data_IF_545212111132
#
_entry.id   IF_545212111132
#
_cell.length_a   1.000
_cell.length_b   1.000
_cell.length_c   1.000
_cell.angle_alpha   90.00
_cell.angle_beta   90.00
_cell.angle_gamma   90.00
#
_symmetry.space_group_name_H-M   'P 1'
#
loop_
_entity.id
_entity.type
_entity.pdbx_description
1 polymer ?
#
# COMPACT_ATOMS: atom_id res chain seq x y z
N UNK A 1 55.76 -29.77 -28.62
CA UNK A 1 56.35 -29.18 -30.80
C UNK A 1 55.43 -29.79 -31.06
N UNK A 2 55.27 -29.28 -32.67
CA UNK A 2 54.70 -29.96 -33.61
C UNK A 2 55.28 -31.51 -34.03
N UNK A 3 54.31 -32.61 -34.44
CA UNK A 3 53.59 -32.80 -35.50
C UNK A 3 52.45 -33.59 -35.08
N UNK A 4 51.50 -34.16 -36.06
CA UNK A 4 50.52 -35.00 -35.81
C UNK A 4 50.44 -36.55 -36.20
N UNK A 5 48.93 -37.22 -36.23
CA UNK A 5 48.88 -38.70 -37.31
C UNK A 5 46.96 -38.22 -36.86
N UNK A 6 46.87 -38.66 -38.24
CA UNK A 6 45.35 -38.89 -39.05
C UNK A 6 45.28 -40.06 -39.44
N UNK A 7 43.72 -41.32 -39.06
CA UNK A 7 43.95 -42.37 -39.90
C UNK A 7 42.30 -42.95 -40.00
N UNK A 8 42.02 -42.99 -41.05
CA UNK A 8 41.03 -43.66 -41.57
C UNK A 8 40.08 -44.34 -40.63
N UNK A 9 38.39 -44.24 -41.23
CA UNK A 9 37.69 -43.90 -42.27
C UNK A 9 37.50 -45.41 -42.73
N UNK A 10 36.09 -45.73 -42.97
CA UNK A 10 35.94 -47.62 -43.18
C UNK A 10 33.98 -47.27 -43.19
N UNK A 11 33.60 -46.87 -44.19
CA UNK A 11 31.90 -46.36 -44.46
C UNK A 11 31.28 -48.14 -44.47
N UNK A 12 29.91 -48.41 -44.27
CA UNK A 12 29.75 -49.70 -44.90
C UNK A 12 28.01 -49.33 -45.21
N UNK A 13 27.33 -49.03 -46.00
CA UNK A 13 26.01 -48.67 -46.48
C UNK A 13 25.40 -49.90 -47.20
N UNK A 14 23.96 -50.40 -46.69
CA UNK A 14 23.31 -50.89 -47.68
C UNK A 14 21.48 -50.54 -46.85
N UNK A 15 21.24 -50.65 -48.27
CA UNK A 15 19.40 -50.72 -48.15
C UNK A 15 19.02 -51.92 -48.22
N UNK A 16 17.55 -52.20 -48.17
CA UNK A 16 16.80 -51.73 -47.94
C UNK A 16 15.53 -52.73 -47.19
N UNK A 17 14.10 -52.39 -47.47
CA UNK A 17 12.79 -51.56 -47.83
C UNK A 17 11.70 -51.76 -47.59
N UNK A 18 10.79 -51.12 -47.46
CA UNK A 18 9.05 -51.04 -47.97
C UNK A 18 8.30 -51.34 -46.87
N UNK A 19 7.57 -51.02 -45.91
CA UNK A 19 6.30 -50.79 -45.72
C UNK A 19 5.06 -51.99 -45.78
N UNK A 20 4.80 -51.91 -44.50
CA UNK A 20 3.12 -53.07 -44.23
C UNK A 20 2.45 -51.17 -43.65
N UNK A 21 0.96 -51.30 -43.36
CA UNK A 21 0.31 -50.77 -43.10
C UNK A 21 -0.70 -50.44 -42.28
N UNK A 22 -0.96 -49.81 -41.15
CA UNK A 22 -1.88 -49.54 -39.93
C UNK A 22 -1.89 -50.74 -38.82
N UNK A 23 -2.75 -50.16 -37.68
CA UNK A 23 -3.43 -49.59 -37.41
C UNK A 23 -3.63 -48.75 -36.02
N UNK A 24 -4.55 -47.61 -35.77
CA UNK A 24 -3.83 -46.60 -34.51
C UNK A 24 -4.71 -47.73 -33.42
N UNK A 25 -4.04 -47.57 -32.02
CA UNK A 25 -5.04 -47.54 -30.75
C UNK A 25 -4.14 -46.57 -29.64
N UNK A 26 -5.54 -45.72 -29.39
CA UNK A 26 -4.62 -44.59 -28.92
C UNK A 26 -4.73 -44.66 -27.15
N UNK A 27 -3.42 -45.16 -26.97
CA UNK A 27 -3.41 -45.37 -25.20
C UNK A 27 -3.78 -43.79 -24.71
N UNK A 28 -4.98 -43.76 -24.26
CA UNK A 28 -6.02 -42.36 -23.25
C UNK A 28 -4.88 -42.40 -22.05
N UNK A 29 -3.61 -42.04 -22.12
CA UNK A 29 -3.08 -41.58 -21.03
C UNK A 29 -3.71 -40.58 -20.09
N UNK A 30 -4.23 -40.89 -18.73
CA UNK A 30 -4.54 -39.95 -18.38
C UNK A 30 -3.63 -39.31 -17.61
N UNK A 31 -3.34 -38.39 -18.26
CA UNK A 31 -2.41 -36.81 -18.34
C UNK A 31 -3.39 -35.94 -17.47
N UNK A 32 -3.97 -36.11 -16.55
CA UNK A 32 -4.25 -35.00 -15.32
C UNK A 32 -3.55 -33.88 -15.40
N UNK A 33 -4.28 -32.82 -16.18
CA UNK A 33 -3.39 -31.29 -16.09
C UNK A 33 -3.05 -30.53 -14.89
N UNK A 34 -2.15 -31.30 -14.28
CA UNK A 34 -1.59 -30.43 -13.58
C UNK A 34 -1.07 -29.46 -14.08
N UNK A 35 -1.88 -28.37 -14.56
CA UNK A 35 -0.89 -27.06 -14.40
C UNK A 35 -0.33 -27.00 -13.27
N UNK A 36 0.70 -26.60 -13.44
CA UNK A 36 1.76 -25.80 -12.59
C UNK A 36 1.03 -24.71 -12.19
N UNK A 37 0.82 -24.08 -11.60
CA UNK A 37 0.64 -22.40 -11.22
C UNK A 37 1.55 -22.56 -10.97
N UNK A 38 3.03 -22.25 -11.62
CA UNK A 38 3.90 -20.99 -11.72
C UNK A 38 2.98 -20.16 -11.21
N UNK A 39 3.08 -19.87 -9.75
CA UNK A 39 2.59 -18.14 -9.17
C UNK A 39 4.21 -17.35 -10.05
N UNK A 40 3.33 -16.62 -11.41
CA UNK A 40 4.65 -15.79 -11.63
C UNK A 40 4.67 -14.76 -10.94
N UNK A 41 5.59 -14.66 -10.17
CA UNK A 41 5.82 -13.79 -9.22
C UNK A 41 6.42 -12.32 -9.67
N UNK A 42 5.97 -11.78 -10.93
CA UNK A 42 5.67 -10.46 -10.99
C UNK A 42 4.77 -10.08 -10.33
N UNK A 43 4.68 -8.99 -9.05
CA UNK A 43 3.58 -8.26 -8.34
C UNK A 43 2.62 -8.02 -9.23
N UNK A 44 1.43 -8.76 -8.36
CA UNK A 44 0.08 -8.92 -9.34
C UNK A 44 -0.21 -7.28 -9.91
N UNK A 45 -1.04 -7.01 -11.05
CA UNK A 45 -1.24 -5.69 -11.64
C UNK A 45 -2.25 -5.02 -10.42
N UNK A 46 -1.62 -3.69 -10.56
CA UNK A 46 -2.53 -2.77 -9.39
C UNK A 46 -4.30 -2.83 -9.75
N UNK A 47 -5.05 -3.09 -9.32
CA UNK A 47 -6.55 -3.28 -9.48
C UNK A 47 -7.36 -1.47 -9.71
N UNK A 48 -8.28 -1.68 -9.81
CA UNK A 48 -9.24 -0.29 -9.65
C UNK A 48 -9.19 -0.52 -8.39
N UNK A 49 -9.63 -0.93 -7.41
CA UNK A 49 -9.89 -0.95 -6.26
C UNK A 49 -8.23 -0.51 -5.42
N UNK A 50 -7.18 -0.89 -6.03
CA UNK A 50 -6.39 -0.69 -5.13
C UNK A 50 -5.83 0.71 -5.88
N UNK A 51 -6.11 1.25 -6.92
CA UNK A 51 -5.73 2.79 -7.88
C UNK A 51 -6.45 3.20 -6.83
N UNK A 52 -8.09 3.07 -6.45
CA UNK A 52 -8.94 4.18 -5.62
C UNK A 52 -8.57 4.19 -4.64
N UNK A 53 -7.92 2.95 -3.58
CA UNK A 53 -7.63 3.12 -2.14
C UNK A 53 -6.46 4.19 -2.28
N UNK A 54 -5.47 4.00 -3.17
CA UNK A 54 -4.10 4.95 -2.96
C UNK A 54 -4.60 6.58 -3.17
N UNK A 55 -5.52 6.45 -4.25
CA UNK A 55 -5.98 7.77 -4.70
C UNK A 55 -6.63 8.52 -2.89
N UNK A 56 -8.05 7.97 -2.24
CA UNK A 56 -8.00 8.08 -1.08
C UNK A 56 -7.35 8.57 0.24
N UNK A 57 -6.00 7.46 0.26
CA UNK A 57 -4.88 7.73 1.10
C UNK A 57 -4.05 9.03 0.42
N UNK A 58 -3.81 8.78 -0.33
CA UNK A 58 -3.15 10.73 -0.42
C UNK A 58 -3.73 11.98 -0.53
N UNK A 59 -5.00 11.85 -0.60
CA UNK A 59 -5.95 13.22 -0.27
C UNK A 59 -5.86 13.14 1.20
N UNK A 60 -6.16 12.30 2.17
CA UNK A 60 -6.32 11.70 3.30
C UNK A 60 -5.08 11.93 4.06
N UNK A 61 -4.06 11.85 4.14
CA UNK A 61 -2.28 12.71 4.23
C UNK A 61 -2.40 13.66 4.31
N UNK A 62 -2.60 14.18 2.88
CA UNK A 62 -2.82 16.04 2.53
C UNK A 62 -3.64 16.70 3.80
N UNK A 63 -5.24 16.25 3.97
CA UNK A 63 -6.01 16.60 4.39
C UNK A 63 -5.24 17.12 6.10
N UNK A 64 -4.72 15.85 6.17
CA UNK A 64 -4.13 15.18 7.73
C UNK A 64 -2.99 16.11 8.32
N UNK A 65 -1.63 16.59 7.23
CA UNK A 65 -1.56 17.66 7.48
C UNK A 65 -1.38 18.70 7.44
N UNK A 66 -2.28 19.44 6.61
CA UNK A 66 -2.98 20.45 7.03
C UNK A 66 -3.83 20.78 8.21
N UNK A 67 -4.50 19.49 8.26
CA UNK A 67 -5.46 19.95 10.26
C UNK A 67 -4.18 20.06 10.93
N UNK A 68 -2.51 19.30 10.71
CA UNK A 68 -1.77 19.20 11.56
C UNK A 68 -1.20 20.77 11.70
N UNK A 69 -0.78 21.18 10.45
CA UNK A 69 -0.29 22.32 10.70
C UNK A 69 -1.40 23.67 11.16
N UNK A 70 -2.91 23.76 10.99
CA UNK A 70 -3.83 24.43 11.85
C UNK A 70 -3.52 24.36 13.27
N UNK A 71 -3.53 22.80 13.75
CA UNK A 71 -2.91 22.81 14.95
C UNK A 71 -1.79 23.29 15.76
N UNK A 72 -1.18 22.96 15.22
CA UNK A 72 0.50 24.00 15.70
C UNK A 72 0.46 25.46 15.22
N UNK A 73 -0.43 25.99 14.21
CA UNK A 73 -1.03 27.16 14.83
C UNK A 73 -1.97 28.01 15.95
N UNK A 74 -3.00 27.09 16.09
CA UNK A 74 -3.91 27.38 16.86
C UNK A 74 -4.45 27.36 18.15
N UNK A 75 -3.36 25.87 18.80
CA UNK A 75 -3.47 25.56 19.84
C UNK A 75 -2.44 25.82 20.59
N UNK A 76 -2.80 26.28 22.17
CA UNK A 76 -1.77 26.62 23.24
C UNK A 76 -1.67 25.73 23.86
N UNK A 77 -2.38 24.55 23.86
CA UNK A 77 -1.59 23.09 24.22
C UNK A 77 -0.55 22.82 23.62
N UNK A 78 0.56 22.36 24.78
CA UNK A 78 1.73 21.73 24.64
C UNK A 78 1.27 20.18 24.07
N UNK A 79 0.53 19.27 24.84
CA UNK A 79 0.31 18.09 24.35
C UNK A 79 -0.69 17.51 23.11
N UNK A 80 -1.13 18.99 22.13
CA UNK A 80 -1.63 19.11 21.56
C UNK A 80 -1.09 19.59 20.13
N UNK A 81 -0.22 20.35 20.24
CA UNK A 81 0.81 20.89 19.73
C UNK A 81 2.01 20.12 18.86
N UNK A 82 2.31 18.70 20.14
CA UNK A 82 3.22 17.92 19.85
C UNK A 82 3.00 16.90 19.41
N UNK A 83 1.56 16.31 19.41
CA UNK A 83 0.84 15.23 18.73
C UNK A 83 0.54 15.88 17.43
N UNK A 84 -0.03 17.25 16.92
CA UNK A 84 -0.15 18.36 15.59
C UNK A 84 1.79 17.64 14.70
N UNK A 85 2.51 17.93 15.40
CA UNK A 85 4.34 18.04 15.30
C UNK A 85 4.24 16.62 14.63
N UNK A 86 3.71 15.59 15.16
CA UNK A 86 3.97 13.85 15.03
C UNK A 86 3.19 13.80 14.23
N UNK A 87 1.77 14.10 13.83
CA UNK A 87 0.82 13.54 12.76
C UNK A 87 1.61 14.12 11.16
N UNK A 88 1.89 15.78 11.73
CA UNK A 88 2.71 16.35 10.09
C UNK A 88 3.88 15.89 9.44
N UNK A 89 4.76 15.09 10.24
CA UNK A 89 6.16 14.55 10.35
C UNK A 89 5.80 13.23 9.63
N UNK A 90 4.42 12.29 10.32
CA UNK A 90 4.78 11.26 9.73
C UNK A 90 3.87 10.96 8.87
N UNK A 91 2.45 11.85 8.17
CA UNK A 91 1.82 11.99 7.53
C UNK A 91 2.68 12.16 6.05
N UNK A 92 3.26 13.25 6.33
CA UNK A 92 4.61 13.30 4.95
C UNK A 92 5.35 11.97 4.58
N UNK A 93 5.96 11.56 5.59
CA UNK A 93 6.90 10.51 5.45
C UNK A 93 5.50 9.27 4.64
N UNK A 94 4.94 8.99 5.16
CA UNK A 94 3.61 8.26 4.64
C UNK A 94 3.30 8.10 2.79
N UNK A 95 3.03 9.89 3.10
CA UNK A 95 2.64 10.66 1.70
C UNK A 95 4.15 10.42 0.62
N UNK A 96 4.79 10.51 0.80
CA UNK A 96 5.92 10.65 0.24
C UNK A 96 6.28 9.03 -0.78
N UNK A 97 6.47 8.15 0.29
CA UNK A 97 6.45 6.42 -0.32
C UNK A 97 4.99 6.23 -1.00
N UNK A 98 4.04 6.57 -0.67
CA UNK A 98 2.84 6.63 -1.50
C UNK A 98 3.08 7.31 -2.97
N UNK A 99 3.46 8.30 -2.78
CA UNK A 99 3.28 9.58 -4.13
C UNK A 99 4.50 8.56 -5.11
N UNK A 100 5.58 7.83 -4.88
CA UNK A 100 6.48 6.94 -5.30
C UNK A 100 5.99 5.65 -5.90
N UNK A 101 4.57 4.99 -5.16
CA UNK A 101 4.25 3.91 -5.54
C UNK A 101 3.08 4.73 -6.69
N UNK A 102 2.74 5.74 -6.88
CA UNK A 102 1.34 6.10 -7.51
C UNK A 102 2.12 6.28 -8.88
N UNK A 103 3.55 7.30 -9.00
CA UNK A 103 4.28 7.71 -9.76
C UNK A 103 4.61 6.20 -10.86
N UNK A 104 4.77 5.32 -10.17
CA UNK A 104 5.30 3.91 -10.69
C UNK A 104 4.22 3.24 -11.53
N UNK A 105 3.09 3.10 -10.95
CA UNK A 105 1.90 2.99 -11.70
C UNK A 105 0.80 4.03 -12.27
N UNK A 106 1.80 5.48 -12.39
CA UNK A 106 0.79 5.60 -12.93
C UNK A 106 -0.40 7.11 -12.77
N UNK A 107 -0.32 7.29 -12.04
CA UNK A 107 -1.69 7.50 -11.08
C UNK A 107 -0.90 9.07 -10.59
N UNK A 108 -2.22 9.84 -10.67
CA UNK A 108 -1.80 11.81 -10.76
C UNK A 108 -1.27 11.99 -9.45
N UNK A 109 -0.52 12.12 -8.68
CA UNK A 109 -0.42 12.60 -7.57
C UNK A 109 -0.73 13.97 -7.27
N UNK A 110 -1.12 14.18 -6.08
CA UNK A 110 -1.66 16.07 -5.62
C UNK A 110 -0.89 16.37 -4.49
N UNK A 111 -0.57 17.67 -4.77
CA UNK A 111 0.39 18.93 -3.52
C UNK A 111 -0.74 18.96 -2.62
N UNK A 112 -2.38 19.37 -3.00
CA UNK A 112 -3.12 20.01 -2.10
C UNK A 112 -4.49 19.50 -2.22
N UNK A 113 -5.09 19.36 -1.53
CA UNK A 113 -6.72 18.33 -1.48
C UNK A 113 -7.60 18.97 -1.64
N UNK A 114 -8.36 17.93 -2.85
CA UNK A 114 -9.89 18.77 -3.13
C UNK A 114 -10.45 19.06 -2.15
N UNK A 115 -10.87 18.69 -1.02
CA UNK A 115 -11.83 18.44 0.19
C UNK A 115 -11.06 19.43 0.95
N UNK A 116 -11.37 20.38 1.63
CA UNK A 116 -10.89 21.77 2.44
C UNK A 116 -12.18 21.22 4.06
N UNK A 117 -12.92 20.53 3.70
CA UNK A 117 -13.97 20.82 4.45
C UNK A 117 -13.87 20.22 6.33
N UNK A 118 -12.87 19.41 6.43
CA UNK A 118 -12.62 19.38 7.78
C UNK A 118 -11.71 20.65 8.42
N UNK A 119 -10.56 21.23 7.31
CA UNK A 119 -10.04 21.99 7.80
C UNK A 119 -10.57 23.68 8.24
N UNK A 120 -11.94 23.29 7.06
CA UNK A 120 -12.86 24.54 7.32
C UNK A 120 -13.53 24.37 8.31
N UNK A 121 -13.68 22.91 9.04
CA UNK A 121 -14.33 23.04 10.00
C UNK A 121 -14.11 23.49 11.27
N UNK A 122 -12.63 23.01 11.29
CA UNK A 122 -11.87 23.20 12.69
C UNK A 122 -10.93 24.54 12.47
N UNK A 123 -11.08 25.25 11.60
CA UNK A 123 -11.02 26.87 11.80
C UNK A 123 -12.50 27.55 12.18
N UNK A 124 -13.17 27.08 11.76
CA UNK A 124 -14.73 27.92 12.50
C UNK A 124 -15.14 27.67 14.41
N UNK A 125 -14.21 26.65 14.35
CA UNK A 125 -14.18 26.75 15.94
C UNK A 125 -13.53 27.74 16.69
N UNK A 126 -14.34 27.76 17.46
CA UNK A 126 -13.89 28.97 18.91
C UNK A 126 -12.26 28.60 19.35
N UNK A 127 -11.73 29.06 19.97
CA UNK A 127 -10.27 28.62 20.27
C UNK A 127 -10.96 27.50 21.84
N UNK A 128 -11.59 27.76 22.57
CA UNK A 128 -11.81 27.19 23.66
C UNK A 128 -12.25 25.36 23.90
N UNK A 129 -12.85 25.90 21.84
CA UNK A 129 -13.52 24.51 21.44
C UNK A 129 -12.94 23.57 20.54
N UNK A 130 -11.72 23.92 20.24
CA UNK A 130 -10.85 24.03 18.93
C UNK A 130 -9.32 22.63 19.32
N UNK A 131 -9.08 22.29 20.29
CA UNK A 131 -8.73 21.20 20.49
C UNK A 131 -9.05 20.32 21.10
N UNK A 132 -10.54 20.34 21.14
CA UNK A 132 -11.59 19.17 21.68
C UNK A 132 -12.17 18.74 20.27
N UNK A 133 -12.23 19.56 19.34
CA UNK A 133 -12.63 19.63 18.22
C UNK A 133 -11.54 18.98 17.07
N UNK A 134 -10.39 19.09 17.34
CA UNK A 134 -9.77 18.77 16.73
C UNK A 134 -8.98 17.64 17.15
N UNK A 135 -8.81 17.03 18.15
CA UNK A 135 -8.09 16.10 18.36
C UNK A 135 -9.80 14.36 18.16
N UNK A 136 -11.06 15.16 18.81
CA UNK A 136 -12.23 14.78 18.00
C UNK A 136 -12.12 13.88 16.79
N UNK A 137 -11.69 14.85 15.84
CA UNK A 137 -11.86 14.74 14.53
C UNK A 137 -10.45 13.19 14.30
N UNK A 138 -9.49 13.49 14.78
CA UNK A 138 -8.07 13.26 14.34
C UNK A 138 -8.54 11.44 14.67
N UNK A 139 -9.70 11.08 16.14
CA UNK A 139 -9.58 10.16 16.56
C UNK A 139 -10.39 9.48 15.44
N UNK A 140 -11.48 10.25 15.21
CA UNK A 140 -12.47 9.36 14.46
C UNK A 140 -11.94 9.09 12.99
N UNK A 141 -11.00 9.98 12.22
CA UNK A 141 -10.37 9.41 10.83
C UNK A 141 -9.12 9.18 11.01
N UNK A 142 -8.22 8.41 12.17
CA UNK A 142 -7.63 7.79 12.29
C UNK A 142 -8.03 5.88 12.99
N UNK A 143 -9.35 6.07 12.97
CA UNK A 143 -10.75 4.70 13.15
C UNK A 143 -10.47 4.40 11.39
N UNK A 144 -11.14 5.86 10.71
CA UNK A 144 -11.57 5.21 9.74
C UNK A 144 -10.70 5.29 8.83
N UNK A 145 -9.54 5.63 8.97
CA UNK A 145 -8.41 4.58 7.84
C UNK A 145 -7.70 3.70 8.50
N UNK A 146 -7.59 3.52 9.81
CA UNK A 146 -7.32 1.80 10.01
C UNK A 146 -8.25 0.18 9.54
N UNK A 147 -9.42 1.29 9.49
CA UNK A 147 -10.93 0.32 8.27
C UNK A 147 -10.21 0.32 7.53
N UNK A 148 -9.92 1.08 6.41
CA UNK A 148 -9.95 1.34 5.59
C UNK A 148 -8.55 0.72 4.94
N UNK A 149 -7.17 0.86 5.55
CA UNK A 149 -6.08 -0.18 5.85
C UNK A 149 -6.05 -1.30 5.30
N UNK A 150 -6.81 -1.77 6.51
CA UNK A 150 -6.94 -3.21 6.97
C UNK A 150 -7.64 -3.85 5.55
N UNK A 151 -8.77 -3.10 5.24
CA UNK A 151 -9.84 -3.53 4.11
C UNK A 151 -9.08 -3.75 2.73
N UNK A 152 -8.47 -2.42 2.81
CA UNK A 152 -7.41 -2.80 1.44
C UNK A 152 -5.71 -3.86 1.92
N UNK A 153 -5.77 -4.30 2.60
CA UNK A 153 -5.02 -5.25 3.00
C UNK A 153 -5.22 -6.74 2.65
N UNK A 154 -6.56 -6.68 2.90
CA UNK A 154 -7.00 -8.18 2.84
C UNK A 154 -7.49 -8.37 1.33
N UNK A 155 -7.91 -7.51 0.66
CA UNK A 155 -8.30 -7.72 -0.84
C UNK A 155 -6.83 -7.71 -1.85
N UNK A 156 -6.30 -6.73 -1.38
CA UNK A 156 -5.18 -6.31 -2.50
C UNK A 156 -4.28 -7.23 -3.11
N UNK A 157 -3.81 -8.15 -4.39
CA UNK A 157 -2.77 -9.13 -4.38
C UNK A 157 -1.68 -8.06 -5.06
N UNK A 158 -1.09 -6.91 -4.79
CA UNK A 158 -0.41 -6.14 -5.54
C UNK A 158 0.53 -6.07 -4.06
N UNK A 159 1.72 -6.62 -4.35
CA UNK A 159 3.17 -6.54 -3.13
C UNK A 159 3.27 -5.79 -2.51
N UNK A 160 3.49 -4.28 -3.58
CA UNK A 160 4.24 -2.80 -2.76
C UNK A 160 3.24 -2.24 -2.24
N UNK A 161 2.07 -1.99 -2.33
CA UNK A 161 0.83 -1.79 -2.15
C UNK A 161 0.54 -2.61 -0.69
N UNK A 162 0.88 -3.85 -0.71
CA UNK A 162 0.77 -4.34 0.39
C UNK A 162 1.46 -4.31 1.38
N UNK A 163 2.92 -3.98 1.30
CA UNK A 163 4.12 -3.66 1.70
C UNK A 163 3.52 -2.34 2.28
N UNK A 164 3.35 -0.84 1.49
CA UNK A 164 3.24 0.06 1.93
C UNK A 164 2.27 0.08 3.14
N UNK A 165 1.38 -0.58 2.66
CA UNK A 165 -0.27 -0.58 3.65
C UNK A 165 0.33 -1.53 5.00
N UNK A 166 1.18 -2.18 4.78
CA UNK A 166 1.65 -2.88 6.19
C UNK A 166 2.58 -2.22 7.21
N UNK A 167 3.33 -0.89 6.30
CA UNK A 167 4.06 -0.08 6.89
C UNK A 167 3.57 0.65 7.51
N UNK A 168 2.27 1.48 7.67
CA UNK A 168 1.66 2.61 7.64
C UNK A 168 0.44 2.57 8.82
N UNK A 169 0.02 1.02 8.56
CA UNK A 169 -1.01 0.63 10.03
C UNK A 169 -0.47 0.78 11.77
N UNK A 170 0.88 0.27 11.91
CA UNK A 170 1.48 0.92 13.12
C UNK A 170 1.33 2.09 13.42
N UNK A 171 1.54 2.80 12.49
CA UNK A 171 1.61 4.40 12.63
C UNK A 171 -0.04 4.95 13.00
N UNK A 172 -0.88 4.34 12.16
CA UNK A 172 -2.10 5.04 12.25
C UNK A 172 -2.47 4.52 13.52
N UNK A 173 -2.27 3.41 14.24
CA UNK A 173 -2.94 2.77 15.87
C UNK A 173 -1.79 3.51 16.51
N UNK A 174 -0.89 3.81 16.40
CA UNK A 174 0.08 4.95 17.75
C UNK A 174 -0.95 6.34 17.94
N UNK A 175 -1.00 6.80 16.49
CA UNK A 175 -1.86 8.23 15.90
C UNK A 175 -3.25 8.01 16.80
N UNK A 176 -3.74 7.04 16.66
CA UNK A 176 -5.15 6.69 16.99
C UNK A 176 -5.22 6.72 18.61
N UNK A 177 -4.48 6.26 19.33
CA UNK A 177 -3.73 5.97 20.65
C UNK A 177 -3.80 7.09 21.64
N UNK A 178 -3.18 7.99 20.48
CA UNK A 178 -2.46 9.45 21.78
C UNK A 178 -3.68 10.00 21.19
N UNK A 179 -4.42 10.39 20.10
CA UNK A 179 -5.70 11.03 20.17
C UNK A 179 -6.36 10.49 21.30
N UNK A 180 -6.59 9.16 21.49
CA UNK A 180 -7.84 8.30 22.62
C UNK A 180 -7.39 9.10 24.25
N UNK A 181 -5.99 9.10 24.16
CA UNK A 181 -5.76 9.73 25.33
C UNK A 181 -5.69 10.96 25.47
N UNK A 182 -5.35 12.18 24.24
CA UNK A 182 -5.72 13.63 24.41
C UNK A 182 -7.38 13.23 24.92
N UNK A 183 -8.17 12.85 24.17
CA UNK A 183 -9.85 12.79 24.88
C UNK A 183 -9.84 12.48 26.11
N UNK A 184 -9.12 11.35 26.68
CA UNK A 184 -9.35 11.51 28.14
C UNK A 184 -8.46 12.37 29.02
N UNK A 185 -7.73 13.33 28.63
CA UNK A 185 -6.99 14.00 29.76
C UNK A 185 -7.88 15.35 29.34
N UNK A 186 -8.61 15.98 28.32
CA UNK A 186 -9.56 16.82 28.18
C UNK A 186 -11.15 16.57 28.69
N UNK A 187 -11.60 15.19 29.19
CA UNK A 187 -12.82 15.28 29.94
C UNK A 187 -12.53 14.65 31.70
N UNK A 188 -11.11 15.08 31.63
CA UNK A 188 -10.92 14.77 33.50
C UNK A 188 -11.13 16.14 33.71
N UNK A 189 -11.65 16.32 35.33
CA UNK A 189 -11.33 17.72 35.94
C UNK A 189 -10.06 17.98 36.35
N UNK A 190 -9.97 19.10 36.09
CA UNK A 190 -8.54 19.72 37.21
C UNK A 190 -8.50 19.06 38.43
N UNK A 191 -7.81 18.41 38.65
CA UNK A 191 -7.36 18.69 39.90
C UNK A 191 -6.86 19.44 40.87
N UNK A 192 -7.94 20.44 41.72
CA UNK A 192 -7.53 21.87 42.42
C UNK A 192 -6.63 21.40 43.57
#
# INVERSE_FOLDING_TARGET
MRKPGLVFLTTSLLLAALLASACERADRGVQAARETVEADDRAAAMTTADKDFMRRASESHIQEIDMAKLAMERSTNADVRDYAQMLERDHMAALEKLNTLMDAHGLPMRRESSDKTHVESLSKLAPEQFDKGYVGMMAQNHQKSLDSYRGALNTTQNQELRNYITTVIPTIETHLSKAQQLQQQMTRPKRT
#
